data_IF_393500314286
#
_entry.id   IF_393500314286
#
_cell.length_a   1.000
_cell.length_b   1.000
_cell.length_c   1.000
_cell.angle_alpha   90.00
_cell.angle_beta   90.00
_cell.angle_gamma   90.00
#
_symmetry.space_group_name_H-M   'P 1'
#
loop_
_entity.id
_entity.type
_entity.pdbx_description
1 polymer ?
#
# COMPACT_ATOMS: atom_id res chain seq x y z
N UNK A 1 51.20 -63.80 16.54
CA UNK A 1 51.17 -63.35 15.42
C UNK A 1 50.65 -62.04 15.19
N UNK A 2 50.60 -60.77 14.41
CA UNK A 2 49.69 -59.49 13.93
C UNK A 2 49.44 -59.60 13.04
N UNK A 3 48.00 -59.25 12.78
CA UNK A 3 46.84 -59.13 11.91
C UNK A 3 46.87 -57.27 11.72
N UNK A 4 47.60 -56.89 10.58
CA UNK A 4 47.07 -56.04 10.44
C UNK A 4 46.01 -54.89 10.29
N UNK A 5 45.39 -54.05 10.27
CA UNK A 5 44.22 -53.08 10.04
C UNK A 5 44.35 -52.55 8.39
N UNK A 6 43.65 -53.18 8.00
CA UNK A 6 43.14 -52.15 6.63
C UNK A 6 42.76 -50.99 6.49
N UNK A 7 43.41 -50.00 5.95
CA UNK A 7 43.20 -48.80 5.67
C UNK A 7 41.77 -48.32 5.24
N UNK A 8 40.77 -47.75 5.86
CA UNK A 8 40.44 -46.89 5.08
C UNK A 8 40.47 -45.95 4.10
N UNK A 9 39.79 -46.62 2.87
CA UNK A 9 39.87 -45.92 1.57
C UNK A 9 39.77 -44.38 1.45
N UNK A 10 40.31 -43.78 0.72
CA UNK A 10 39.95 -42.31 0.37
C UNK A 10 38.56 -41.74 -0.77
N UNK A 11 38.34 -43.36 -0.98
CA UNK A 11 36.99 -43.36 -2.10
C UNK A 11 36.16 -42.66 -1.73
N UNK A 12 35.47 -42.79 -0.51
CA UNK A 12 34.36 -41.89 -0.09
C UNK A 12 34.08 -40.22 -0.33
N UNK A 13 35.69 -39.42 0.16
CA UNK A 13 35.84 -38.30 -0.02
C UNK A 13 35.89 -38.23 -1.19
N UNK A 14 36.32 -38.71 -2.07
CA UNK A 14 36.53 -38.59 -3.94
C UNK A 14 34.91 -37.99 -4.33
N UNK A 15 34.05 -39.29 -4.10
CA UNK A 15 32.80 -38.92 -4.36
C UNK A 15 31.86 -38.52 -3.87
N UNK A 16 32.49 -37.68 -2.63
CA UNK A 16 31.45 -36.81 -1.99
C UNK A 16 31.71 -35.30 -2.55
N UNK A 17 33.55 -35.09 -2.60
CA UNK A 17 34.19 -33.70 -3.85
C UNK A 17 33.37 -33.62 -5.07
N UNK A 18 33.36 -35.14 -5.83
CA UNK A 18 32.62 -35.25 -7.09
C UNK A 18 31.41 -34.70 -7.26
N UNK A 19 30.19 -35.15 -6.10
CA UNK A 19 29.08 -34.57 -6.33
C UNK A 19 28.68 -33.31 -5.71
N UNK A 20 29.20 -32.89 -4.89
CA UNK A 20 29.37 -31.62 -4.86
C UNK A 20 29.77 -30.69 -5.64
N UNK A 21 30.79 -30.90 -6.54
CA UNK A 21 31.10 -30.22 -7.95
C UNK A 21 30.00 -30.61 -9.08
N UNK A 22 29.30 -31.60 -9.03
CA UNK A 22 28.24 -31.59 -10.05
C UNK A 22 26.95 -31.15 -9.27
N UNK A 23 26.96 -30.60 -8.27
CA UNK A 23 25.71 -30.12 -8.06
C UNK A 23 26.02 -28.31 -8.07
N UNK A 24 26.97 -28.20 -7.68
CA UNK A 24 27.39 -26.63 -8.39
C UNK A 24 27.55 -26.05 -9.51
N UNK A 25 27.54 -27.44 -10.52
CA UNK A 25 27.66 -27.11 -12.13
C UNK A 25 26.51 -26.89 -12.41
N UNK A 26 25.70 -27.70 -11.80
CA UNK A 26 24.15 -27.58 -11.73
C UNK A 26 23.34 -26.51 -11.57
N UNK A 27 23.85 -26.13 -10.18
CA UNK A 27 22.99 -24.60 -9.99
C UNK A 27 23.89 -24.07 -10.97
N UNK A 28 25.14 -23.57 -11.17
CA UNK A 28 25.39 -22.88 -12.31
C UNK A 28 24.95 -22.73 -13.81
N UNK A 29 24.67 -24.12 -14.23
CA UNK A 29 23.73 -24.13 -15.66
C UNK A 29 22.57 -23.59 -15.54
N UNK A 30 21.48 -23.76 -13.76
CA UNK A 30 20.09 -23.31 -13.72
C UNK A 30 20.47 -21.65 -13.96
N UNK A 31 21.46 -21.24 -13.33
CA UNK A 31 21.47 -19.81 -13.05
C UNK A 31 22.15 -19.15 -14.11
N UNK A 32 23.09 -19.75 -15.25
CA UNK A 32 22.89 -19.09 -16.64
C UNK A 32 22.03 -19.55 -17.39
N UNK A 33 20.71 -20.89 -17.25
CA UNK A 33 19.90 -20.68 -18.27
C UNK A 33 18.94 -19.53 -17.61
N UNK A 34 18.62 -19.44 -16.32
CA UNK A 34 18.13 -18.03 -16.04
C UNK A 34 18.63 -16.95 -16.87
N UNK A 35 19.44 -16.86 -16.67
CA UNK A 35 20.52 -15.33 -17.09
C UNK A 35 20.02 -15.28 -18.52
N UNK A 36 20.23 -16.49 -19.23
CA UNK A 36 20.37 -16.52 -20.87
C UNK A 36 18.67 -16.19 -20.69
N UNK A 37 17.76 -16.41 -20.56
CA UNK A 37 16.40 -16.36 -20.37
C UNK A 37 16.11 -14.45 -20.07
N UNK A 38 16.66 -14.36 -19.36
CA UNK A 38 16.73 -13.05 -18.86
C UNK A 38 17.12 -12.02 -19.84
N UNK A 39 18.37 -12.47 -20.64
CA UNK A 39 18.65 -11.94 -21.48
C UNK A 39 18.28 -12.22 -22.96
N UNK A 40 17.08 -12.79 -23.04
CA UNK A 40 16.67 -13.22 -24.17
C UNK A 40 15.52 -12.73 -24.45
N UNK A 41 14.58 -12.17 -22.90
CA UNK A 41 13.80 -11.18 -22.75
C UNK A 41 14.27 -9.73 -23.16
N UNK A 42 15.53 -9.69 -22.57
CA UNK A 42 15.65 -8.12 -22.76
C UNK A 42 16.64 -8.03 -24.16
N UNK A 43 16.55 -9.14 -25.22
CA UNK A 43 17.00 -8.83 -26.53
C UNK A 43 15.33 -8.40 -27.70
N UNK A 44 14.80 -7.93 -27.45
CA UNK A 44 13.50 -7.07 -27.61
C UNK A 44 14.29 -5.99 -28.22
N UNK A 45 14.47 -5.85 -29.72
CA UNK A 45 15.06 -4.60 -30.55
C UNK A 45 14.55 -3.44 -30.05
N UNK A 46 15.06 -2.29 -28.65
CA UNK A 46 14.57 -1.73 -28.72
C UNK A 46 14.79 -0.78 -29.62
N UNK A 47 13.67 -0.13 -30.49
CA UNK A 47 13.53 0.91 -31.10
C UNK A 47 14.25 2.18 -30.68
N UNK A 48 14.16 2.29 -29.30
CA UNK A 48 14.70 3.61 -28.84
C UNK A 48 15.76 3.45 -27.54
N UNK A 49 16.86 2.91 -28.11
CA UNK A 49 18.01 2.36 -27.56
C UNK A 49 18.64 3.76 -27.59
N UNK A 50 18.96 4.35 -26.53
CA UNK A 50 19.92 5.50 -26.56
C UNK A 50 19.19 7.17 -27.06
N UNK A 51 17.58 6.50 -25.87
CA UNK A 51 16.61 8.12 -25.79
C UNK A 51 17.04 8.08 -24.03
N UNK A 52 17.90 9.13 -23.96
CA UNK A 52 17.56 9.57 -22.21
C UNK A 52 16.09 9.25 -21.53
N UNK A 53 15.02 8.62 -21.85
CA UNK A 53 14.08 8.55 -21.35
C UNK A 53 13.77 6.97 -20.96
N UNK A 54 14.20 6.19 -20.14
CA UNK A 54 13.73 5.22 -19.77
C UNK A 54 12.50 4.81 -20.34
N UNK A 55 12.48 3.36 -21.24
CA UNK A 55 10.81 2.92 -21.48
C UNK A 55 11.39 1.43 -21.36
N UNK A 56 9.39 1.10 -20.82
CA UNK A 56 9.44 -0.24 -20.18
C UNK A 56 8.56 -1.02 -21.78
N UNK A 57 8.59 -2.35 -22.06
CA UNK A 57 8.01 -3.05 -22.74
C UNK A 57 7.12 -3.91 -22.05
N UNK A 58 5.77 -3.96 -22.12
CA UNK A 58 5.01 -4.69 -21.62
C UNK A 58 3.40 -4.70 -22.74
N UNK A 59 3.29 -5.95 -22.80
CA UNK A 59 2.22 -6.86 -23.96
C UNK A 59 2.07 -6.18 -25.19
N UNK A 60 3.41 -6.16 -25.51
CA UNK A 60 3.99 -5.75 -27.70
C UNK A 60 3.73 -4.07 -27.43
N UNK A 61 4.03 -3.36 -26.40
CA UNK A 61 3.90 -1.91 -26.93
C UNK A 61 4.93 -1.29 -26.00
N UNK A 62 5.46 -0.42 -26.30
CA UNK A 62 6.52 0.49 -25.40
C UNK A 62 5.82 1.62 -24.68
N UNK A 63 6.77 1.64 -23.32
CA UNK A 63 5.59 2.63 -22.30
C UNK A 63 6.25 3.88 -21.84
N UNK A 64 6.61 5.03 -21.98
CA UNK A 64 7.10 5.87 -20.73
C UNK A 64 6.67 5.85 -19.27
N UNK A 65 7.35 6.49 -18.50
CA UNK A 65 7.02 6.56 -17.10
C UNK A 65 6.26 7.94 -17.63
N UNK A 66 5.08 8.19 -16.72
CA UNK A 66 4.57 9.47 -16.55
C UNK A 66 5.56 10.67 -15.47
N UNK A 67 5.34 12.20 -15.62
CA UNK A 67 5.45 13.38 -14.61
C UNK A 67 4.73 12.66 -13.11
N UNK A 68 4.33 11.86 -12.38
CA UNK A 68 3.37 11.99 -11.23
C UNK A 68 3.77 12.21 -10.22
N UNK A 69 2.81 13.19 -9.23
CA UNK A 69 3.28 13.04 -7.44
C UNK A 69 2.20 12.08 -6.81
N UNK A 70 2.90 11.29 -6.07
CA UNK A 70 2.42 10.11 -5.36
C UNK A 70 2.12 10.54 -3.54
N UNK A 71 1.00 10.35 -3.06
CA UNK A 71 0.76 10.33 -2.02
C UNK A 71 -0.04 9.22 -1.51
N UNK A 72 0.59 8.40 -0.30
CA UNK A 72 0.12 7.42 -0.16
C UNK A 72 -0.53 7.80 1.61
N UNK A 73 -1.80 7.86 1.48
CA UNK A 73 -3.02 8.02 2.56
C UNK A 73 -3.19 6.96 3.73
N UNK A 74 -3.41 6.32 4.50
CA UNK A 74 -3.17 5.56 5.39
C UNK A 74 -4.11 6.11 6.92
N UNK A 75 -4.98 5.31 7.22
CA UNK A 75 -5.24 5.31 8.43
C UNK A 75 -4.62 4.01 9.43
N UNK A 76 -4.39 4.56 10.69
CA UNK A 76 -3.49 3.74 11.45
C UNK A 76 -4.54 3.10 12.89
N UNK A 77 -4.13 1.98 13.00
CA UNK A 77 -5.33 1.25 13.98
C UNK A 77 -4.64 1.66 15.30
N UNK A 78 -4.56 3.30 15.81
CA UNK A 78 -4.11 4.23 16.97
C UNK A 78 -4.82 4.70 17.16
N UNK A 79 -5.10 5.61 18.50
CA UNK A 79 -5.55 6.41 19.15
C UNK A 79 -4.28 7.61 19.68
N UNK A 80 -4.70 9.23 19.64
CA UNK A 80 -3.78 9.78 19.97
C UNK A 80 -3.40 9.77 21.42
N UNK A 81 -4.30 9.17 22.40
CA UNK A 81 -4.03 9.04 23.59
C UNK A 81 -3.49 7.51 24.04
N UNK A 82 -3.31 6.66 22.91
CA UNK A 82 -2.39 5.24 23.45
C UNK A 82 -1.34 5.48 23.51
N UNK A 83 -0.83 5.04 25.40
CA UNK A 83 0.51 5.02 25.48
C UNK A 83 1.02 3.87 24.38
N UNK A 84 2.68 4.76 24.30
CA UNK A 84 3.42 3.59 23.65
C UNK A 84 4.11 1.81 24.63
N UNK A 85 3.14 1.02 24.13
CA UNK A 85 3.80 -0.27 24.55
C UNK A 85 5.22 -0.10 24.91
N UNK A 86 6.07 -0.10 26.00
CA UNK A 86 7.23 0.19 26.75
C UNK A 86 8.01 -1.23 26.36
N UNK A 87 7.76 -1.75 25.80
CA UNK A 87 8.56 -3.42 26.03
C UNK A 87 8.14 -4.22 24.19
N UNK A 88 7.65 -3.64 23.90
CA UNK A 88 7.54 -4.26 22.11
C UNK A 88 8.00 -4.34 21.01
N UNK A 89 9.01 -4.81 20.66
CA UNK A 89 10.01 -4.87 19.06
C UNK A 89 9.06 -3.82 18.44
N UNK A 90 7.42 -4.37 18.03
CA UNK A 90 6.59 -3.58 17.13
C UNK A 90 6.05 -2.51 17.47
N UNK A 91 5.55 -1.47 17.43
CA UNK A 91 4.20 -0.53 17.41
C UNK A 91 2.98 -0.57 17.79
N UNK A 92 2.47 -1.93 17.56
CA UNK A 92 1.37 -2.50 17.01
C UNK A 92 0.37 -1.78 16.16
N UNK A 93 0.88 -1.17 15.82
CA UNK A 93 0.09 -0.10 14.92
C UNK A 93 0.20 -0.27 13.22
N UNK A 94 -1.00 -0.63 13.37
CA UNK A 94 -1.81 -1.07 12.13
C UNK A 94 -2.20 -0.49 11.18
N UNK A 95 -1.94 -0.13 9.29
CA UNK A 95 -2.20 0.69 8.52
C UNK A 95 -3.70 0.13 8.24
N UNK A 96 -4.93 0.16 8.72
CA UNK A 96 -6.20 -0.57 8.38
C UNK A 96 -6.52 0.10 6.99
N UNK A 97 -6.74 1.27 7.04
CA UNK A 97 -6.97 1.84 5.78
C UNK A 97 -5.37 2.53 5.12
N UNK A 98 -5.61 2.30 3.30
CA UNK A 98 -4.41 2.32 2.42
C UNK A 98 -4.93 2.84 1.44
N UNK A 99 -4.64 4.50 1.07
CA UNK A 99 -5.43 4.97 -0.45
C UNK A 99 -3.99 5.50 -0.51
N UNK A 100 -3.54 4.90 -2.37
CA UNK A 100 -2.31 5.82 -2.85
C UNK A 100 -3.43 6.84 -3.70
N UNK A 101 -3.23 8.10 -3.57
CA UNK A 101 -3.54 9.30 -4.00
C UNK A 101 -2.08 9.59 -5.31
N UNK A 102 -2.65 9.82 -6.55
CA UNK A 102 -1.77 9.63 -7.77
C UNK A 102 -2.16 11.02 -8.36
N UNK A 103 -1.31 11.93 -8.36
CA UNK A 103 -1.67 13.22 -9.35
C UNK A 103 -0.87 13.53 -10.15
N UNK A 104 -1.78 13.23 -11.38
CA UNK A 104 -1.45 14.01 -12.47
C UNK A 104 -1.56 15.40 -12.92
N UNK A 105 -0.61 16.52 -12.55
CA UNK A 105 -0.86 17.98 -12.92
C UNK A 105 -0.86 18.46 -14.07
N UNK A 106 -0.52 17.53 -15.24
CA UNK A 106 -0.17 18.04 -16.90
C UNK A 106 -1.61 17.56 -17.30
N UNK A 107 -2.50 16.44 -16.70
CA UNK A 107 -3.85 16.23 -17.20
C UNK A 107 -5.04 16.86 -16.15
N UNK A 108 -4.71 17.07 -15.23
CA UNK A 108 -5.71 17.86 -14.20
C UNK A 108 -6.52 16.75 -13.43
N UNK A 109 -5.92 15.38 -13.45
CA UNK A 109 -6.64 14.67 -12.75
C UNK A 109 -6.22 13.55 -11.56
N UNK A 110 -6.55 13.84 -10.13
CA UNK A 110 -5.59 13.33 -8.97
C UNK A 110 -7.02 11.49 -9.35
N UNK A 111 -6.14 10.50 -9.10
CA UNK A 111 -6.58 9.20 -9.02
C UNK A 111 -6.27 8.64 -8.01
N UNK A 112 -7.15 8.03 -7.31
CA UNK A 112 -7.12 7.41 -5.73
C UNK A 112 -6.92 5.86 -5.89
N UNK A 113 -6.49 5.16 -5.46
CA UNK A 113 -6.31 3.99 -5.76
C UNK A 113 -6.35 3.26 -3.92
N UNK A 114 -8.07 2.44 -4.04
CA UNK A 114 -7.46 1.71 -2.54
C UNK A 114 -6.81 0.16 -2.94
N UNK A 115 -6.07 0.33 -1.27
CA UNK A 115 -5.16 -0.92 -1.03
C UNK A 115 -5.96 -1.28 -0.66
N UNK A 116 -6.06 -3.02 -0.53
CA UNK A 116 -6.00 -3.83 0.68
C UNK A 116 -5.20 -3.89 1.08
N UNK A 117 -5.31 -3.87 2.64
CA UNK A 117 -4.49 -4.29 3.98
C UNK A 117 -3.81 -5.64 4.04
N UNK A 118 -4.55 -6.59 3.78
CA UNK A 118 -4.72 -8.22 3.81
C UNK A 118 -3.32 -8.89 2.86
N UNK A 119 -3.23 -7.66 1.51
CA UNK A 119 -2.04 -7.81 1.16
C UNK A 119 -1.07 -8.13 0.64
N UNK A 120 -0.35 -9.70 0.45
CA UNK A 120 0.92 -9.87 0.49
C UNK A 120 1.96 -9.60 0.44
N UNK A 121 2.78 -9.41 0.85
CA UNK A 121 3.85 -8.49 -0.39
C UNK A 121 4.92 -8.80 0.39
N UNK A 122 6.56 -7.63 0.16
CA UNK A 122 7.41 -7.63 0.95
C UNK A 122 7.41 -6.70 1.80
N UNK A 123 7.88 -6.55 3.19
CA UNK A 123 7.80 -5.83 3.95
C UNK A 123 8.94 -5.67 4.53
N UNK A 124 9.99 -4.69 4.97
CA UNK A 124 11.34 -4.38 5.54
C UNK A 124 10.84 -4.22 7.24
N UNK A 125 11.70 -5.29 7.78
CA UNK A 125 11.86 -4.58 9.25
C UNK A 125 12.84 -4.02 10.04
N UNK A 126 12.57 -3.01 10.48
CA UNK A 126 13.63 -1.72 11.15
C UNK A 126 13.77 -1.65 12.66
N UNK A 127 15.15 -1.63 12.61
CA UNK A 127 15.40 -2.39 14.22
C UNK A 127 15.23 -1.04 14.92
N UNK A 128 15.40 -0.72 16.27
CA UNK A 128 15.19 0.55 17.52
C UNK A 128 15.50 1.87 16.90
N UNK A 129 16.58 1.97 15.86
CA UNK A 129 17.41 3.00 15.18
C UNK A 129 16.76 3.59 13.63
N UNK A 130 15.75 2.67 13.43
CA UNK A 130 15.30 2.92 11.99
C UNK A 130 15.77 2.20 10.60
N UNK A 131 17.11 1.32 11.20
CA UNK A 131 18.04 0.97 10.39
C UNK A 131 17.59 -0.57 9.64
N UNK A 132 17.07 -0.79 8.61
CA UNK A 132 16.76 -2.07 8.01
C UNK A 132 17.79 -3.21 8.82
N UNK A 133 16.77 -4.25 9.15
CA UNK A 133 17.26 -5.65 9.48
C UNK A 133 17.06 -6.58 8.99
N UNK A 134 15.63 -6.57 7.62
CA UNK A 134 15.57 -7.74 7.01
C UNK A 134 14.38 -7.36 6.30
N UNK A 135 13.81 -8.53 5.94
CA UNK A 135 12.75 -8.50 4.48
C UNK A 135 12.03 -9.88 4.72
N UNK A 136 10.64 -9.55 5.07
CA UNK A 136 9.53 -10.96 5.15
C UNK A 136 8.77 -10.64 4.21
N UNK A 137 7.93 -12.08 3.90
CA UNK A 137 6.51 -11.42 2.97
C UNK A 137 5.53 -11.74 4.28
N UNK A 138 4.59 -10.45 4.30
CA UNK A 138 3.65 -10.44 5.19
C UNK A 138 2.59 -9.47 4.72
N UNK A 139 0.91 -9.36 5.83
CA UNK A 139 0.14 -8.53 4.98
C UNK A 139 0.84 -7.01 4.62
N UNK A 140 0.49 -6.35 3.91
CA UNK A 140 0.74 -5.15 3.88
C UNK A 140 0.49 -4.33 5.29
N UNK A 141 -0.62 -4.10 5.54
CA UNK A 141 -1.45 -3.60 6.88
C UNK A 141 0.25 -3.48 7.87
N UNK A 142 0.95 -4.67 8.26
CA UNK A 142 1.99 -4.70 9.12
C UNK A 142 3.35 -4.14 8.76
N UNK A 143 3.28 -2.98 7.46
CA UNK A 143 4.88 -2.83 7.20
C UNK A 143 4.74 -1.22 8.20
N UNK A 144 3.79 -0.92 9.00
CA UNK A 144 3.87 0.64 9.60
C UNK A 144 4.21 -0.17 10.72
N UNK A 145 3.48 -1.22 11.20
CA UNK A 145 3.89 -1.90 12.69
C UNK A 145 5.37 -2.02 12.85
N UNK A 146 6.16 -2.61 11.46
CA UNK A 146 7.48 -3.08 12.20
C UNK A 146 8.37 -1.70 11.20
N UNK A 147 8.18 -0.65 11.51
CA UNK A 147 8.52 0.46 11.60
C UNK A 147 9.01 1.09 13.15
N UNK A 148 9.47 2.08 13.53
CA UNK A 148 9.85 2.76 14.62
C UNK A 148 8.97 3.63 15.41
N UNK A 149 7.76 3.79 14.85
CA UNK A 149 6.68 4.57 14.88
C UNK A 149 6.74 6.19 14.39
N UNK A 150 5.53 6.24 14.49
CA UNK A 150 5.50 8.12 13.70
C UNK A 150 5.79 8.05 12.54
N UNK A 151 6.39 8.76 11.64
CA UNK A 151 6.62 8.71 10.50
C UNK A 151 7.53 8.17 10.03
N UNK A 152 8.43 7.66 10.62
CA UNK A 152 9.29 5.91 10.50
C UNK A 152 8.46 5.34 9.65
N UNK A 153 7.52 4.91 10.72
CA UNK A 153 6.44 3.64 10.49
C UNK A 153 5.62 4.30 8.87
N UNK A 154 5.17 5.41 9.33
CA UNK A 154 4.03 5.55 7.68
C UNK A 154 5.46 5.31 6.59
N UNK A 155 6.62 6.04 6.63
CA UNK A 155 7.59 5.55 5.47
C UNK A 155 7.65 4.37 5.39
N UNK A 156 7.47 3.54 6.45
CA UNK A 156 8.23 2.03 6.04
C UNK A 156 6.66 1.31 5.73
N UNK A 157 5.39 2.04 5.59
CA UNK A 157 4.45 1.54 4.97
C UNK A 157 4.63 1.94 3.49
N UNK A 158 5.02 3.09 2.96
CA UNK A 158 5.54 3.77 1.70
C UNK A 158 6.33 2.15 0.75
N UNK A 159 7.22 2.08 1.79
CA UNK A 159 8.36 1.21 1.02
C UNK A 159 7.64 -0.10 0.55
N UNK A 160 6.47 -0.34 1.50
CA UNK A 160 5.96 -1.65 1.25
C UNK A 160 4.93 -1.81 -0.18
N UNK A 161 4.32 -0.23 -0.19
CA UNK A 161 2.99 -0.10 -1.02
C UNK A 161 4.13 -0.08 -2.40
N UNK A 162 5.47 0.80 -2.46
CA UNK A 162 6.06 0.79 -3.89
C UNK A 162 6.63 -1.00 -4.23
N UNK A 163 6.91 -1.99 -2.68
CA UNK A 163 7.48 -2.83 -3.34
C UNK A 163 6.44 -3.60 -4.27
N UNK A 164 5.17 -2.83 -3.49
CA UNK A 164 3.61 -4.33 -4.11
C UNK A 164 3.62 -3.62 -5.50
N UNK A 165 4.14 -1.93 -6.17
CA UNK A 165 3.72 -1.47 -7.07
C UNK A 165 5.04 -1.59 -8.04
N UNK A 166 5.80 -2.59 -8.10
CA UNK A 166 6.86 -2.53 -8.31
C UNK A 166 8.07 -1.90 -8.95
N UNK A 167 8.15 -1.04 -7.41
CA UNK A 167 9.34 0.10 -7.61
C UNK A 167 8.86 1.45 -7.82
N UNK A 168 7.38 1.39 -7.58
CA UNK A 168 7.16 2.51 -7.96
C UNK A 168 7.18 3.59 -6.62
N UNK A 169 7.99 5.04 -6.87
CA UNK A 169 8.44 5.97 -6.06
C UNK A 169 7.28 6.52 -5.67
N UNK A 170 6.90 6.41 -4.50
CA UNK A 170 6.07 7.20 -3.31
C UNK A 170 6.68 8.14 -2.61
N UNK A 171 6.39 9.67 -2.95
CA UNK A 171 7.48 10.63 -2.68
C UNK A 171 5.98 11.45 -1.70
N UNK A 172 5.38 11.10 -1.15
CA UNK A 172 4.64 11.83 0.16
C UNK A 172 3.84 10.80 1.11
N UNK A 173 3.87 10.57 2.42
CA UNK A 173 3.30 9.82 3.33
C UNK A 173 2.37 10.52 4.24
N UNK A 174 1.32 10.46 4.53
CA UNK A 174 0.19 10.41 5.14
C UNK A 174 -0.10 9.55 6.40
N UNK A 175 -0.14 9.73 7.70
CA UNK A 175 -0.82 8.42 8.34
C UNK A 175 -1.73 9.75 9.51
N UNK A 176 -3.03 8.95 9.48
CA UNK A 176 -3.90 9.37 10.31
C UNK A 176 -4.09 8.53 11.03
N UNK A 177 -4.04 8.81 12.49
CA UNK A 177 -5.07 8.09 13.57
C UNK A 177 -6.07 8.09 13.63
N UNK A 178 -7.13 7.13 14.19
CA UNK A 178 -8.73 6.75 14.38
C UNK A 178 -9.57 8.41 14.83
N UNK A 179 -9.04 9.03 15.89
CA UNK A 179 -9.09 10.49 16.01
C UNK A 179 -9.56 11.65 15.39
N UNK A 180 -8.80 11.41 14.00
CA UNK A 180 -8.74 12.25 12.93
C UNK A 180 -10.12 12.07 11.91
N UNK A 181 -10.83 11.12 12.23
CA UNK A 181 -12.07 10.87 11.36
C UNK A 181 -13.28 11.73 11.81
N UNK A 182 -13.30 11.97 13.35
CA UNK A 182 -14.50 12.37 13.16
C UNK A 182 -14.20 14.12 13.56
N UNK A 183 -12.99 14.50 14.03
CA UNK A 183 -12.46 15.58 13.97
C UNK A 183 -12.76 16.39 12.13
N UNK A 184 -12.17 15.50 11.26
CA UNK A 184 -12.09 15.49 9.75
C UNK A 184 -14.11 16.00 9.19
N UNK A 185 -14.53 14.52 9.65
CA UNK A 185 -16.25 14.77 9.45
C UNK A 185 -16.65 16.29 9.98
N UNK A 186 -15.94 16.75 11.07
CA UNK A 186 -17.14 17.46 12.02
C UNK A 186 -16.69 18.82 10.90
N UNK A 187 -15.69 18.94 10.62
CA UNK A 187 -14.77 20.14 9.85
C UNK A 187 -16.01 20.28 8.63
N UNK A 188 -15.71 19.35 7.52
CA UNK A 188 -16.72 19.40 6.64
C UNK A 188 -17.82 19.79 6.62
N UNK A 189 -18.62 19.88 7.69
CA UNK A 189 -20.31 19.55 8.38
C UNK A 189 -20.50 18.72 8.02
N UNK A 190 -20.26 17.52 8.12
CA UNK A 190 -20.68 16.23 8.21
C UNK A 190 -20.64 15.76 6.83
N UNK A 191 -20.51 13.94 7.06
CA UNK A 191 -20.31 13.52 5.34
C UNK A 191 -21.80 12.64 5.29
N UNK A 192 -22.47 12.90 4.09
CA UNK A 192 -22.96 11.95 3.63
C UNK A 192 -23.03 10.76 3.11
N UNK A 193 -23.40 9.80 3.27
CA UNK A 193 -23.12 8.20 2.41
C UNK A 193 -24.60 7.68 2.58
N UNK A 194 -24.57 7.08 1.49
CA UNK A 194 -25.80 5.48 1.66
C UNK A 194 -25.09 4.58 3.01
N UNK A 195 -26.02 4.00 3.66
CA UNK A 195 -25.74 2.59 4.42
C UNK A 195 -25.83 1.40 3.97
N UNK A 196 -25.45 0.66 3.41
CA UNK A 196 -25.73 -0.67 2.44
C UNK A 196 -25.06 -1.40 3.79
N UNK A 197 -24.52 -1.53 4.58
CA UNK A 197 -24.27 -2.49 5.34
C UNK A 197 -25.41 -2.65 6.88
N UNK A 198 -25.78 -3.79 7.58
CA UNK A 198 -26.66 -3.84 8.53
C UNK A 198 -25.77 -3.22 10.14
N UNK A 199 -25.96 -2.29 10.17
CA UNK A 199 -25.39 -1.87 11.49
C UNK A 199 -26.14 -1.89 12.92
N UNK A 200 -27.22 -2.78 12.83
CA UNK A 200 -28.36 -2.83 13.71
C UNK A 200 -27.99 -3.41 15.26
N UNK A 201 -26.71 -4.03 15.23
CA UNK A 201 -26.24 -4.52 16.53
C UNK A 201 -25.17 -3.84 17.47
N UNK A 202 -24.74 -2.65 16.22
CA UNK A 202 -24.24 -1.13 17.31
C UNK A 202 -24.85 -0.50 17.47
N UNK A 203 -25.59 0.34 16.44
CA UNK A 203 -26.25 1.64 16.47
C UNK A 203 -27.39 1.58 15.41
N UNK A 204 -28.95 2.02 15.67
CA UNK A 204 -29.87 2.17 15.24
C UNK A 204 -29.80 3.49 14.33
N UNK A 205 -28.56 4.07 14.41
CA UNK A 205 -28.39 5.83 13.83
C UNK A 205 -28.07 5.77 12.06
N UNK A 206 -27.38 4.21 12.28
CA UNK A 206 -26.93 3.80 10.55
C UNK A 206 -28.40 2.70 9.87
N UNK A 207 -29.04 3.18 9.81
CA UNK A 207 -30.63 2.53 9.46
C UNK A 207 -30.27 1.79 8.26
N UNK A 208 -30.31 0.47 7.55
CA UNK A 208 -29.37 0.09 6.08
C UNK A 208 -30.35 0.68 5.15
N UNK A 209 -30.17 0.80 4.13
CA UNK A 209 -30.65 1.14 2.93
C UNK A 209 -31.08 3.07 2.71
N UNK A 210 -30.53 3.17 3.84
CA UNK A 210 -30.76 5.21 4.19
C UNK A 210 -29.66 6.10 4.23
N UNK A 211 -29.72 6.95 3.20
CA UNK A 211 -28.65 8.45 3.24
C UNK A 211 -28.98 8.91 4.83
N UNK A 212 -27.53 8.50 5.36
CA UNK A 212 -27.08 9.23 6.66
C UNK A 212 -26.32 10.33 6.66
N UNK A 213 -26.31 11.29 7.22
CA UNK A 213 -25.10 12.42 7.12
C UNK A 213 -24.45 12.18 8.75
N UNK A 214 -23.13 11.70 8.32
CA UNK A 214 -22.34 11.14 9.51
C UNK A 214 -21.54 12.31 10.29
N UNK A 215 -21.37 12.29 11.09
CA UNK A 215 -21.01 13.23 12.14
C UNK A 215 -19.87 12.27 13.19
N UNK A 216 -19.29 13.49 13.79
CA UNK A 216 -18.31 12.50 15.19
C UNK A 216 -18.07 11.08 14.76
N UNK A 217 -18.34 10.88 15.87
CA UNK A 217 -18.14 9.17 16.42
C UNK A 217 -18.99 8.65 15.64
N UNK A 218 -20.16 9.16 15.29
CA UNK A 218 -20.83 7.83 13.97
C UNK A 218 -19.99 7.62 12.61
N UNK A 219 -19.15 8.62 12.17
CA UNK A 219 -18.52 8.60 11.17
C UNK A 219 -17.36 7.38 11.35
N UNK A 220 -16.65 7.22 12.79
CA UNK A 220 -15.84 6.38 12.86
C UNK A 220 -16.36 4.79 13.00
N UNK A 221 -17.53 5.10 13.19
CA UNK A 221 -18.41 3.49 13.94
C UNK A 221 -18.34 3.48 12.16
N UNK A 222 -18.78 4.40 11.23
CA UNK A 222 -19.45 3.80 9.88
C UNK A 222 -18.14 3.04 8.93
N UNK A 223 -17.16 3.93 8.98
CA UNK A 223 -15.58 3.63 8.78
C UNK A 223 -14.95 2.36 9.15
N UNK A 224 -15.24 1.96 10.57
CA UNK A 224 -14.43 0.99 11.04
C UNK A 224 -15.40 -0.19 11.54
N UNK A 225 -16.57 -0.24 11.75
CA UNK A 225 -17.43 -1.17 11.89
C UNK A 225 -17.24 -2.53 11.19
N UNK A 226 -16.95 -3.17 12.25
CA UNK A 226 -17.08 -4.74 11.85
C UNK A 226 -18.49 -6.03 11.66
N UNK A 227 -19.70 -4.56 11.30
CA UNK A 227 -20.64 -5.06 11.42
C UNK A 227 -21.12 -6.30 11.61
N UNK A 228 -22.57 -7.04 11.72
CA UNK A 228 -22.76 -8.16 12.52
C UNK A 228 -22.24 -9.51 11.15
N UNK A 229 -21.93 -9.20 10.37
CA UNK A 229 -21.25 -10.18 9.33
C UNK A 229 -19.86 -10.44 9.58
N UNK A 230 -19.59 -11.54 10.58
CA UNK A 230 -18.12 -12.44 10.53
C UNK A 230 -18.24 -12.80 9.00
N UNK A 231 -17.02 -13.09 8.44
CA UNK A 231 -16.62 -13.84 7.89
C UNK A 231 -15.96 -13.44 6.46
N UNK A 232 -15.53 -14.06 5.63
CA UNK A 232 -14.60 -13.80 4.54
C UNK A 232 -14.56 -12.46 3.48
N UNK A 233 -15.97 -11.68 3.80
CA UNK A 233 -16.38 -10.66 3.26
C UNK A 233 -16.07 -9.09 4.07
N UNK A 234 -15.85 -9.07 5.53
CA UNK A 234 -15.10 -8.40 6.19
C UNK A 234 -14.40 -6.83 5.65
N UNK A 235 -13.51 -7.64 4.94
CA UNK A 235 -12.31 -6.47 5.04
C UNK A 235 -12.98 -5.91 3.66
N UNK A 236 -13.67 -6.44 2.28
CA UNK A 236 -13.91 -5.86 1.37
C UNK A 236 -15.24 -4.89 1.59
N UNK A 237 -15.73 -5.76 2.39
CA UNK A 237 -17.36 -4.76 2.75
C UNK A 237 -16.60 -3.20 3.61
N UNK A 238 -15.48 -3.45 4.52
CA UNK A 238 -15.06 -2.43 4.83
C UNK A 238 -14.35 -1.70 3.78
N UNK A 239 -13.71 -1.73 3.17
CA UNK A 239 -13.30 -0.99 1.87
C UNK A 239 -13.95 -0.17 1.36
N UNK A 240 -15.60 -0.84 0.82
CA UNK A 240 -17.01 -0.48 0.05
C UNK A 240 -17.29 0.67 1.09
N UNK A 241 -17.29 0.98 2.40
CA UNK A 241 -17.54 1.68 3.31
C UNK A 241 -16.83 2.89 3.38
N UNK A 242 -15.46 2.68 3.55
CA UNK A 242 -14.57 3.55 3.70
C UNK A 242 -14.24 4.68 2.02
N UNK A 243 -14.57 3.87 0.88
CA UNK A 243 -14.48 4.07 -0.21
C UNK A 243 -15.66 5.56 -0.36
N UNK A 244 -17.10 4.57 0.06
CA UNK A 244 -18.28 5.48 0.00
C UNK A 244 -18.33 6.80 1.15
N UNK A 245 -17.65 6.62 2.00
CA UNK A 245 -17.15 8.25 3.28
C UNK A 245 -16.44 8.55 2.18
N UNK A 246 -14.86 8.27 1.63
CA UNK A 246 -13.93 9.03 0.80
C UNK A 246 -15.08 9.70 0.00
N UNK A 247 -15.79 9.52 -1.01
CA UNK A 247 -16.32 9.90 -1.71
C UNK A 247 -17.58 11.43 -1.82
N UNK A 248 -18.03 11.14 -0.32
CA UNK A 248 -18.88 12.31 0.77
C UNK A 248 -17.93 12.75 0.85
N UNK A 249 -17.25 12.71 1.73
CA UNK A 249 -15.76 13.78 2.05
C UNK A 249 -15.47 14.60 0.99
N UNK A 250 -14.74 13.69 -0.33
CA UNK A 250 -14.35 14.61 -1.42
C UNK A 250 -15.52 16.10 -2.11
N UNK A 251 -16.84 15.43 -1.91
CA UNK A 251 -17.57 16.64 -2.00
C UNK A 251 -18.02 17.82 -0.94
N UNK A 252 -17.81 17.20 0.06
CA UNK A 252 -17.47 18.30 1.25
C UNK A 252 -16.58 19.01 1.08
N UNK A 253 -15.34 18.36 0.63
CA UNK A 253 -14.06 19.38 0.83
C UNK A 253 -14.11 20.71 -0.39
N UNK A 254 -15.00 19.87 -1.66
CA UNK A 254 -15.42 21.01 -3.04
C UNK A 254 -16.41 22.15 -2.76
N UNK A 255 -17.08 21.98 -1.88
CA UNK A 255 -18.08 22.87 -1.00
C UNK A 255 -17.29 23.26 -0.41
N UNK A 256 -16.66 23.29 0.56
CA UNK A 256 -15.29 24.36 1.35
C UNK A 256 -14.28 24.75 0.64
N UNK A 257 -13.92 24.57 -0.36
CA UNK A 257 -12.96 24.98 -0.96
C UNK A 257 -13.09 26.50 -1.28
N UNK A 258 -13.74 27.15 -1.32
CA UNK A 258 -14.23 28.99 -1.41
C UNK A 258 -13.76 29.51 -0.10
N UNK A 259 -14.02 28.83 1.23
CA UNK A 259 -13.56 29.77 2.20
C UNK A 259 -12.37 29.47 2.42
N UNK A 260 -11.81 30.68 2.89
CA UNK A 260 -10.78 31.68 3.20
C UNK A 260 -10.61 31.15 4.70
N UNK A 261 -9.57 30.34 4.68
CA UNK A 261 -8.67 30.03 5.81
C UNK A 261 -9.06 28.35 6.39
N UNK A 262 -10.01 27.54 5.99
CA UNK A 262 -10.60 26.42 5.78
C UNK A 262 -9.90 25.51 6.07
N UNK A 263 -8.61 25.55 5.34
CA UNK A 263 -7.59 24.47 5.19
C UNK A 263 -6.92 24.54 6.08
N UNK A 264 -6.44 26.14 6.71
CA UNK A 264 -5.26 26.14 8.25
C UNK A 264 -6.01 25.89 9.37
N UNK A 265 -7.00 26.20 9.45
CA UNK A 265 -7.89 25.44 10.66
C UNK A 265 -8.24 24.02 10.77
N UNK A 266 -8.55 23.37 9.34
CA UNK A 266 -8.51 22.27 9.28
C UNK A 266 -6.96 21.09 10.06
N UNK A 267 -5.87 22.04 9.15
CA UNK A 267 -4.57 21.61 9.70
C UNK A 267 -4.28 21.56 11.08
N UNK A 268 -4.87 22.63 11.56
CA UNK A 268 -4.46 22.94 12.83
C UNK A 268 -5.23 21.75 13.77
N UNK A 269 -6.40 21.72 13.35
CA UNK A 269 -7.05 20.40 14.53
C UNK A 269 -7.07 19.23 13.92
N UNK A 270 -6.39 18.87 12.90
CA UNK A 270 -5.52 17.25 12.53
C UNK A 270 -4.03 17.50 13.12
N UNK A 271 -3.79 18.78 13.17
CA UNK A 271 -2.05 18.06 13.18
C UNK A 271 -1.60 17.47 14.42
N UNK A 272 -2.63 16.74 15.49
CA UNK A 272 -2.47 15.83 16.51
C UNK A 272 -2.47 14.49 16.39
N UNK A 273 -2.99 14.44 15.43
CA UNK A 273 -3.80 12.85 14.69
C UNK A 273 -2.60 12.74 13.57
N UNK A 274 -1.68 13.77 12.97
CA UNK A 274 -1.37 13.45 11.87
C UNK A 274 0.27 13.52 11.63
N UNK A 275 1.00 11.87 11.14
CA UNK A 275 2.09 12.08 11.15
C UNK A 275 2.31 12.18 9.44
N UNK A 276 3.42 13.08 9.07
CA UNK A 276 3.60 13.40 7.39
C UNK A 276 4.88 13.66 7.32
N UNK A 277 5.38 13.81 6.37
CA UNK A 277 6.33 14.43 5.29
C UNK A 277 6.27 15.37 5.00
N UNK A 278 5.19 15.86 4.73
CA UNK A 278 4.45 16.91 3.98
C UNK A 278 5.16 18.46 4.72
N UNK A 279 5.53 19.29 4.07
CA UNK A 279 5.25 20.65 4.73
C UNK A 279 3.91 21.18 4.60
N UNK A 280 3.54 22.56 5.65
CA UNK A 280 2.11 23.01 5.22
C UNK A 280 1.87 23.51 3.89
N UNK A 281 2.96 24.12 2.73
CA UNK A 281 2.98 24.38 1.81
C UNK A 281 2.55 23.40 0.94
N UNK A 282 3.31 22.21 0.64
CA UNK A 282 2.82 20.73 -0.14
C UNK A 282 1.33 20.67 0.87
N UNK A 283 1.13 20.55 1.96
CA UNK A 283 -0.38 20.19 2.54
C UNK A 283 -1.73 20.95 1.50
N UNK A 284 -1.04 22.40 1.56
CA UNK A 284 -1.81 23.41 0.89
C UNK A 284 -1.96 23.02 -0.84
N UNK A 285 -0.65 22.94 -1.31
CA UNK A 285 -1.26 22.42 -2.65
C UNK A 285 -1.59 21.23 -2.95
N UNK A 286 -1.27 20.43 -2.23
CA UNK A 286 -2.46 18.99 -2.52
C UNK A 286 -3.83 19.27 -2.30
N UNK A 287 -4.15 19.68 -1.18
CA UNK A 287 -5.69 19.99 -1.36
C UNK A 287 -6.57 21.01 -2.48
N UNK A 288 -5.93 22.11 -2.59
CA UNK A 288 -6.04 22.72 -3.88
C UNK A 288 -6.01 22.19 -5.02
N UNK A 289 -5.41 20.95 -5.65
CA UNK A 289 -4.88 19.86 -6.91
C UNK A 289 -6.26 18.88 -6.44
N UNK A 290 -6.60 18.73 -5.47
CA UNK A 290 -7.53 17.66 -4.77
C UNK A 290 -9.02 18.55 -5.11
N UNK A 291 -9.46 19.55 -4.70
CA UNK A 291 -10.26 20.15 -4.75
C UNK A 291 -10.59 20.99 -6.10
N UNK A 292 -9.81 20.71 -7.12
CA UNK A 292 -9.75 21.89 -8.24
C UNK A 292 -9.73 20.11 -9.60
N UNK A 293 -9.43 19.45 -8.93
CA UNK A 293 -8.37 18.54 -10.11
C UNK A 293 -10.12 17.78 -10.12
N UNK A 294 -10.48 16.78 -11.59
CA UNK A 294 -11.09 15.58 -11.45
C UNK A 294 -10.69 14.13 -11.05
N UNK A 295 -11.38 14.00 -9.74
CA UNK A 295 -11.04 12.96 -9.10
C UNK A 295 -12.14 11.57 -9.30
N UNK A 296 -10.58 10.69 -9.88
CA UNK A 296 -10.96 9.51 -10.44
C UNK A 296 -10.46 8.36 -9.07
N UNK A 297 -11.77 7.50 -9.08
CA UNK A 297 -11.56 6.68 -7.85
C UNK A 297 -11.34 4.86 -8.21
N UNK A 298 -10.21 3.97 -8.38
CA UNK A 298 -9.89 2.99 -8.89
C UNK A 298 -10.61 2.02 -8.34
N UNK A 299 -11.02 1.02 -8.75
CA UNK A 299 -11.32 -0.57 -7.56
C UNK A 299 -10.11 -1.15 -7.00
N UNK A 300 -9.47 -1.48 -6.03
CA UNK A 300 -8.39 -2.05 -5.33
C UNK A 300 -8.12 -3.11 -6.45
N UNK A 301 -7.17 -3.39 -6.45
CA UNK A 301 -5.91 -4.44 -7.17
C UNK A 301 -7.04 -5.60 -7.31
N UNK A 302 -7.12 -6.04 -7.97
CA UNK A 302 -7.99 -7.63 -8.06
C UNK A 302 -7.36 -8.35 -7.37
N UNK A 303 -7.85 -10.00 -7.26
CA UNK A 303 -6.90 -10.68 -5.84
C UNK A 303 -8.00 -11.83 -5.21
N UNK A 304 -7.48 -12.77 -4.89
CA UNK A 304 -8.35 -13.48 -4.19
C UNK A 304 -7.80 -14.08 -2.60
N UNK A 305 -8.47 -13.59 -1.72
CA UNK A 305 -8.49 -13.82 -0.46
C UNK A 305 -8.40 -15.52 0.18
N UNK A 306 -7.60 -15.82 0.86
CA UNK A 306 -6.98 -17.01 1.32
C UNK A 306 -7.17 -17.32 3.03
N UNK A 307 -7.86 -18.20 2.94
CA UNK A 307 -7.23 -18.47 4.95
C UNK A 307 -5.86 -18.96 4.88
N UNK A 308 -5.19 -18.07 5.52
CA UNK A 308 -3.63 -18.46 5.85
C UNK A 308 -3.56 -18.97 7.38
N UNK A 309 -2.54 -19.60 7.57
CA UNK A 309 -2.33 -21.30 9.27
C UNK A 309 -2.87 -19.60 10.58
N UNK A 310 -2.83 -18.17 10.11
CA UNK A 310 -2.99 -17.61 11.61
C UNK A 310 -4.01 -16.40 11.16
N UNK A 311 -4.05 -15.65 9.94
CA UNK A 311 -4.74 -14.66 9.52
C UNK A 311 -5.00 -14.94 7.85
N UNK A 312 -6.44 -13.82 7.51
CA UNK A 312 -6.25 -13.84 6.28
C UNK A 312 -5.59 -13.09 5.13
N UNK A 313 -5.17 -13.80 4.38
CA UNK A 313 -4.04 -13.47 3.68
C UNK A 313 -5.18 -12.86 2.01
N UNK A 314 -4.30 -11.75 1.04
CA UNK A 314 -4.95 -11.30 0.02
C UNK A 314 -4.08 -11.64 -1.16
N UNK A 315 -3.92 -12.63 -1.82
CA UNK A 315 -3.00 -12.90 -2.97
C UNK A 315 -3.60 -11.91 -4.18
N UNK A 316 -2.99 -10.87 -4.45
CA UNK A 316 -3.12 -9.55 -5.87
C UNK A 316 -3.07 -10.98 -7.08
N UNK A 317 -3.35 -10.30 -7.83
CA UNK A 317 -3.78 -11.27 -9.24
C UNK A 317 -2.46 -10.34 -9.72
N UNK A 318 -1.77 -10.76 -10.42
CA UNK A 318 -0.23 -10.00 -11.03
C UNK A 318 -0.30 -9.91 -12.29
N UNK A 319 -1.16 -10.41 -12.93
CA UNK A 319 -1.67 -9.47 -14.26
C UNK A 319 -2.11 -8.37 -14.35
N UNK A 320 -3.40 -8.57 -13.46
CA UNK A 320 -4.24 -7.12 -13.40
C UNK A 320 -3.53 -6.09 -12.40
N UNK A 321 -2.22 -6.40 -11.66
CA UNK A 321 -1.98 -5.50 -10.84
C UNK A 321 -0.98 -4.88 -11.83
N UNK A 322 -0.42 -5.39 -12.87
CA UNK A 322 0.80 -5.06 -13.96
C UNK A 322 0.01 -4.06 -14.94
N UNK A 323 -1.28 -4.14 -14.82
CA UNK A 323 -1.66 -4.07 -15.78
C UNK A 323 -2.31 -2.26 -15.61
N UNK A 324 -3.11 -2.71 -14.29
CA UNK A 324 -3.20 -1.21 -13.10
C UNK A 324 -1.92 -0.16 -13.08
N UNK A 325 -0.89 -0.88 -12.78
CA UNK A 325 0.71 -0.03 -12.48
C UNK A 325 0.84 0.68 -14.19
N UNK A 326 1.25 -0.39 -15.15
CA UNK A 326 0.90 0.76 -16.36
C UNK A 326 0.05 1.78 -16.66
N UNK A 327 -1.53 1.42 -16.77
CA UNK A 327 -2.31 2.31 -17.15
C UNK A 327 -2.41 3.65 -15.96
N UNK A 328 -1.65 3.30 -14.74
CA UNK A 328 -1.55 4.64 -14.24
C UNK A 328 -0.62 5.13 -14.34
N UNK A 329 0.64 4.46 -14.34
CA UNK A 329 1.87 5.60 -14.09
C UNK A 329 2.47 5.31 -15.88
N UNK A 330 1.84 4.60 -16.29
CA UNK A 330 2.77 5.05 -17.73
C UNK A 330 2.21 5.27 -19.04
N UNK A 331 2.76 5.77 -19.82
CA UNK A 331 1.62 6.41 -21.27
C UNK A 331 2.61 5.44 -22.14
N UNK A 332 1.51 4.87 -23.17
CA UNK A 332 1.95 4.04 -24.08
C UNK A 332 2.72 5.51 -25.30
N UNK A 333 3.71 4.58 -25.94
CA UNK A 333 4.63 5.21 -27.00
C UNK A 333 4.49 4.43 -28.39
N UNK A 334 3.16 5.44 -29.34
CA UNK A 334 3.60 4.82 -30.74
C UNK A 334 4.59 4.69 -31.21
N UNK A 335 5.11 3.47 -32.05
CA UNK A 335 6.78 3.92 -32.71
C UNK A 335 6.12 4.73 -34.05
N UNK A 336 7.53 5.53 -33.73
CA UNK A 336 7.37 6.88 -34.82
C UNK A 336 7.84 6.48 -36.12
#
# INVERSE_FOLDING_TARGET
>A
MKTQSLKNRPIGRIAAVAAILAATAAVLLLLHGWETRRQANDAVDDPYAGQEESLTYYNGAWYARKELETVLVMGVDKYADDAAAEDDYTNQEQADFLLLVVLDRNAGVCTALPLNRDTMTEITALGLAGERTGTFTGQLALAHTYGSGGLDSARNEGRAVSALLYGTEIDHVMAFTMDAVPVLTDAVGGVPVLVEDDFSAMTDQLPMGQEVTLRGELALTFVRGRGSMGGEKTNLNRMARQNAYLQGLYRRLQDTAQDEGFLTQLLLELSPYLDTDCTAAQLNDLYQTVVQDRLAVLDAPAGEAVVGDEFMEFHVDEDALQQTVIELFYERRDQA
#
